data_IF_464492828091
#
_entry.id   IF_464492828091
#
_cell.length_a   1.000
_cell.length_b   1.000
_cell.length_c   1.000
_cell.angle_alpha   90.00
_cell.angle_beta   90.00
_cell.angle_gamma   90.00
#
_symmetry.space_group_name_H-M   'P 1'
#
loop_
_entity.id
_entity.type
_entity.pdbx_description
1 polymer ?
#
# COMPACT_ATOMS: atom_id res chain seq x y z
N UNK A 1 -57.56 -17.89 35.37
CA UNK A 1 -56.90 -17.02 34.08
C UNK A 1 -56.13 -16.63 34.44
N UNK A 2 -55.24 -17.74 33.91
CA UNK A 2 -53.65 -17.51 33.73
C UNK A 2 -53.24 -16.50 32.60
N UNK A 3 -52.74 -15.30 33.10
CA UNK A 3 -51.43 -14.64 32.29
C UNK A 3 -50.98 -14.76 31.56
N UNK A 4 -50.45 -15.60 30.39
CA UNK A 4 -48.56 -15.54 29.90
C UNK A 4 -47.71 -14.27 29.83
N UNK A 5 -46.73 -15.35 30.90
CA UNK A 5 -45.36 -14.15 31.09
C UNK A 5 -44.62 -13.68 29.74
N UNK A 6 -44.48 -12.62 29.61
CA UNK A 6 -43.43 -11.68 28.66
C UNK A 6 -42.26 -12.49 28.50
N UNK A 7 -42.10 -13.20 27.32
CA UNK A 7 -41.11 -13.13 26.97
C UNK A 7 -39.99 -12.15 27.03
N UNK A 8 -38.96 -12.35 28.08
CA UNK A 8 -38.17 -11.08 27.44
C UNK A 8 -36.94 -11.52 26.12
N UNK A 9 -37.71 -10.79 25.26
CA UNK A 9 -36.87 -10.72 23.58
C UNK A 9 -35.67 -9.60 23.96
N UNK A 10 -34.49 -10.26 23.56
CA UNK A 10 -33.05 -9.47 23.64
C UNK A 10 -33.49 -8.21 22.61
N UNK A 11 -33.47 -7.05 23.04
CA UNK A 11 -33.57 -6.02 21.68
C UNK A 11 -32.66 -6.37 20.83
N UNK A 12 -33.33 -5.90 19.43
CA UNK A 12 -32.66 -6.01 18.00
C UNK A 12 -31.41 -5.49 17.81
N UNK A 13 -32.00 -4.10 18.79
CA UNK A 13 -30.38 -2.87 18.49
C UNK A 13 -29.10 -3.70 19.96
N UNK A 14 -29.26 -4.43 20.52
CA UNK A 14 -28.10 -4.89 21.10
C UNK A 14 -27.21 -6.50 20.44
N UNK A 15 -27.73 -7.09 19.51
CA UNK A 15 -27.01 -7.93 18.75
C UNK A 15 -26.33 -7.41 17.19
N UNK A 16 -26.94 -6.39 17.02
CA UNK A 16 -26.42 -5.64 15.96
C UNK A 16 -25.14 -5.10 16.03
N UNK A 17 -25.16 -4.23 17.49
CA UNK A 17 -24.29 -3.70 17.74
C UNK A 17 -22.78 -4.84 18.30
N UNK A 18 -23.19 -5.36 19.28
CA UNK A 18 -22.34 -7.06 18.91
C UNK A 18 -21.84 -7.61 17.28
N UNK A 19 -22.96 -7.83 16.33
CA UNK A 19 -22.05 -7.71 15.12
C UNK A 19 -21.49 -6.86 14.34
N UNK A 20 -21.42 -6.00 14.74
CA UNK A 20 -20.84 -4.59 13.74
C UNK A 20 -19.50 -4.38 15.05
N UNK A 21 -19.45 -4.44 15.67
CA UNK A 21 -18.15 -4.41 17.01
C UNK A 21 -17.37 -6.02 16.42
N UNK A 22 -18.34 -7.02 16.59
CA UNK A 22 -17.07 -8.45 16.31
C UNK A 22 -16.34 -8.15 14.21
N UNK A 23 -17.44 -7.29 13.41
CA UNK A 23 -16.67 -7.34 12.13
C UNK A 23 -15.88 -6.58 12.30
N UNK A 24 -15.97 -5.03 12.81
CA UNK A 24 -14.57 -4.27 13.53
C UNK A 24 -13.58 -4.97 13.57
N UNK A 25 -13.71 -5.95 14.51
CA UNK A 25 -12.19 -6.91 15.06
C UNK A 25 -11.76 -7.64 14.33
N UNK A 26 -12.83 -8.35 13.69
CA UNK A 26 -12.20 -9.60 12.42
C UNK A 26 -11.19 -8.82 11.64
N UNK A 27 -11.75 -6.98 11.16
CA UNK A 27 -11.34 -6.40 10.05
C UNK A 27 -9.64 -6.00 10.84
N UNK A 28 -9.33 -5.73 11.71
CA UNK A 28 -8.57 -5.37 12.59
C UNK A 28 -7.53 -6.13 12.51
N UNK A 29 -8.00 -7.60 13.50
CA UNK A 29 -7.19 -8.69 13.05
C UNK A 29 -6.78 -8.95 11.97
N UNK A 30 -7.09 -9.37 10.82
CA UNK A 30 -6.80 -9.62 9.26
C UNK A 30 -5.90 -8.74 8.77
N UNK A 31 -6.38 -7.23 9.18
CA UNK A 31 -4.76 -6.54 8.73
C UNK A 31 -3.78 -6.18 9.73
N UNK A 32 -3.82 -6.51 10.70
CA UNK A 32 -2.63 -6.88 11.44
C UNK A 32 -1.86 -8.09 11.17
N UNK A 33 -2.00 -9.15 11.00
CA UNK A 33 -1.42 -10.50 10.20
C UNK A 33 -1.23 -10.15 9.14
N UNK A 34 -1.77 -9.42 8.39
CA UNK A 34 -1.49 -8.81 7.02
C UNK A 34 -0.51 -7.98 6.95
N UNK A 35 -0.20 -6.91 8.18
CA UNK A 35 0.91 -6.24 8.14
C UNK A 35 2.24 -7.06 8.61
N UNK A 36 1.65 -8.11 9.60
CA UNK A 36 3.07 -9.00 10.35
C UNK A 36 3.48 -9.81 8.86
N UNK A 37 2.68 -10.00 8.23
CA UNK A 37 3.60 -10.81 6.58
C UNK A 37 4.41 -10.06 5.89
N UNK A 38 4.43 -8.86 5.73
CA UNK A 38 4.90 -7.81 5.11
C UNK A 38 6.81 -7.84 5.72
N UNK A 39 7.30 -7.79 4.88
CA UNK A 39 8.82 -8.30 5.79
C UNK A 39 9.21 -7.09 6.44
N UNK A 40 8.67 -5.74 5.68
CA UNK A 40 9.32 -4.47 6.22
C UNK A 40 8.94 -4.09 7.66
N UNK A 41 7.61 -5.21 7.94
CA UNK A 41 7.10 -4.58 9.20
C UNK A 41 7.63 -5.39 10.23
N UNK A 42 8.23 -6.93 10.00
CA UNK A 42 8.82 -7.77 11.17
C UNK A 42 9.15 -7.51 12.68
N UNK A 43 10.17 -6.19 12.68
CA UNK A 43 10.72 -5.48 13.83
C UNK A 43 9.63 -4.77 14.53
N UNK A 44 8.40 -4.50 13.88
CA UNK A 44 7.63 -3.60 14.43
C UNK A 44 7.04 -4.05 15.96
N UNK A 45 6.71 -3.52 16.93
CA UNK A 45 6.21 -3.70 18.62
C UNK A 45 4.93 -3.89 17.75
N UNK A 46 4.25 -4.78 19.66
CA UNK A 46 2.79 -4.84 19.02
C UNK A 46 1.69 -3.84 18.65
N UNK A 47 1.98 -3.47 19.66
CA UNK A 47 0.98 -1.81 19.82
C UNK A 47 1.56 -0.71 18.82
N UNK A 48 2.74 -1.15 17.56
CA UNK A 48 2.71 -0.26 16.60
C UNK A 48 2.49 -0.48 15.29
N UNK A 49 1.88 -2.49 15.21
CA UNK A 49 1.29 -3.11 14.61
C UNK A 49 -0.08 -2.63 14.40
N UNK A 50 -0.41 -2.99 15.97
CA UNK A 50 -2.20 -2.22 16.15
C UNK A 50 -2.30 -0.72 15.55
N UNK A 51 -1.71 -0.03 15.75
CA UNK A 51 -1.87 1.72 15.48
C UNK A 51 -1.59 1.88 13.76
N UNK A 52 -0.80 1.06 13.13
CA UNK A 52 -0.72 1.25 11.92
C UNK A 52 -1.98 0.42 11.02
N UNK A 53 -2.85 -0.83 11.77
CA UNK A 53 -3.88 -1.48 11.39
C UNK A 53 -4.91 -0.48 11.54
N UNK A 54 -5.02 -0.09 12.60
CA UNK A 54 -6.07 0.99 12.73
C UNK A 54 -6.51 2.38 11.29
N UNK A 55 -4.84 2.75 11.14
CA UNK A 55 -4.82 3.41 10.30
C UNK A 55 -4.82 3.20 8.60
N UNK A 56 -5.01 1.89 8.08
CA UNK A 56 -4.59 1.31 6.91
C UNK A 56 -6.33 0.98 6.94
N UNK A 57 -6.42 0.81 5.49
CA UNK A 57 -7.45 0.07 4.67
C UNK A 57 -7.12 -0.56 3.56
N UNK A 58 -7.75 -2.25 3.64
CA UNK A 58 -8.18 -3.17 2.89
C UNK A 58 -8.54 -2.79 1.23
N UNK A 59 -8.00 -2.66 0.43
CA UNK A 59 -8.97 -2.79 -0.86
C UNK A 59 -8.48 -4.01 -1.87
N UNK A 60 -9.81 -4.71 -2.64
CA UNK A 60 -9.73 -5.32 -3.62
C UNK A 60 -9.49 -5.07 -4.42
N UNK A 61 -8.48 -5.24 -5.75
CA UNK A 61 -8.98 -5.43 -7.15
C UNK A 61 -9.29 -6.12 -8.18
N UNK A 62 -9.79 -5.81 -9.04
CA UNK A 62 -9.98 -7.28 -10.20
C UNK A 62 -8.78 -6.90 -11.07
N UNK A 63 -8.55 -7.81 -11.91
CA UNK A 63 -7.60 -8.08 -12.89
C UNK A 63 -8.11 -6.79 -13.82
N UNK A 64 -6.97 -5.97 -14.12
CA UNK A 64 -6.95 -4.91 -15.39
C UNK A 64 -7.59 -3.47 -14.87
N UNK A 65 -8.12 -3.86 -13.23
CA UNK A 65 -8.65 -2.46 -12.62
C UNK A 65 -7.67 -1.64 -12.29
N UNK A 66 -8.04 0.02 -12.11
CA UNK A 66 -6.94 0.34 -12.36
C UNK A 66 -6.55 1.00 -10.34
N UNK A 67 -5.96 1.30 -9.72
CA UNK A 67 -5.46 1.62 -8.37
C UNK A 67 -5.75 2.99 -8.30
N UNK A 68 -4.51 3.64 -8.98
CA UNK A 68 -4.96 5.01 -9.77
C UNK A 68 -4.49 5.47 -11.33
N UNK A 69 -4.77 6.35 -11.24
CA UNK A 69 -4.22 7.08 -12.54
C UNK A 69 -3.04 7.96 -12.53
N UNK A 70 -2.04 8.19 -13.88
CA UNK A 70 -1.25 9.45 -13.86
C UNK A 70 -1.74 10.64 -13.82
N UNK A 71 -1.70 11.81 -13.51
CA UNK A 71 -1.42 13.54 -13.43
C UNK A 71 -2.88 13.29 -12.54
N UNK A 72 -3.40 12.35 -11.66
CA UNK A 72 -4.55 12.71 -10.52
C UNK A 72 -3.52 12.99 -8.86
N UNK A 73 -4.18 13.32 -8.14
CA UNK A 73 -3.58 13.74 -6.73
C UNK A 73 -3.38 12.56 -5.89
N UNK A 74 -2.09 12.50 -5.20
CA UNK A 74 -1.27 11.43 -5.38
C UNK A 74 -1.65 11.71 -3.52
N UNK A 75 -2.27 10.90 -3.30
CA UNK A 75 -3.10 10.50 -1.65
C UNK A 75 -3.27 9.56 -0.91
N UNK A 76 -2.24 8.45 -1.24
CA UNK A 76 -1.81 7.11 -0.55
C UNK A 76 -0.76 6.10 -1.26
N UNK A 77 -0.01 5.81 -0.05
CA UNK A 77 0.83 4.42 -0.20
C UNK A 77 0.02 3.23 -0.14
N UNK A 78 0.40 2.40 -1.01
CA UNK A 78 -0.30 1.35 -1.03
C UNK A 78 0.67 -0.27 -0.94
N UNK A 79 0.48 -1.10 -0.25
CA UNK A 79 1.68 -2.44 0.11
C UNK A 79 1.00 -3.20 -0.72
N UNK A 80 1.18 -4.27 -1.26
CA UNK A 80 0.53 -5.51 -1.94
C UNK A 80 0.93 -6.77 -0.98
N UNK A 81 -0.95 -7.23 -0.49
CA UNK A 81 -0.89 -8.34 0.15
C UNK A 81 -0.72 -9.40 -0.20
N UNK A 82 -1.42 -9.55 -1.63
CA UNK A 82 -1.53 -10.63 -2.65
C UNK A 82 -1.76 -9.77 -4.00
N UNK A 83 -1.04 -11.13 -4.96
CA UNK A 83 -1.14 -10.73 -6.64
C UNK A 83 -0.06 -9.85 -7.35
N UNK A 84 -0.59 -9.27 -7.84
CA UNK A 84 0.73 -8.16 -8.75
C UNK A 84 -0.16 -6.78 -9.49
N UNK A 85 0.68 -5.92 -9.41
CA UNK A 85 0.57 -4.67 -9.84
C UNK A 85 1.60 -3.84 -10.73
N UNK A 86 1.19 -3.39 -12.06
CA UNK A 86 1.83 -2.88 -12.83
C UNK A 86 1.84 -1.46 -13.18
N UNK A 87 2.78 -0.66 -13.28
CA UNK A 87 3.56 0.44 -13.11
C UNK A 87 2.98 1.16 -14.07
N UNK A 88 2.80 2.24 -15.07
CA UNK A 88 2.44 2.42 -16.47
C UNK A 88 2.75 3.81 -16.30
N UNK A 89 3.71 4.51 -17.37
CA UNK A 89 3.88 5.82 -17.72
C UNK A 89 3.15 5.93 -19.24
N UNK A 90 2.39 7.36 -19.19
CA UNK A 90 1.60 7.65 -20.42
C UNK A 90 2.99 8.05 -21.84
N UNK A 91 2.64 7.54 -22.68
CA UNK A 91 3.14 8.39 -23.91
C UNK A 91 2.73 9.42 -24.41
N UNK A 92 3.59 10.66 -25.20
CA UNK A 92 2.77 12.17 -26.24
C UNK A 92 1.87 11.20 -27.04
N UNK A 93 1.85 9.66 -27.85
CA UNK A 93 1.07 9.12 -28.44
C UNK A 93 0.19 8.09 -28.21
N UNK A 94 -0.71 8.74 -26.69
CA UNK A 94 -1.59 7.82 -25.85
C UNK A 94 -1.13 6.17 -25.87
N UNK A 95 0.08 5.34 -26.01
CA UNK A 95 0.17 4.45 -25.56
C UNK A 95 1.00 4.32 -24.44
N UNK A 96 0.56 3.62 -23.36
CA UNK A 96 1.45 3.61 -22.16
C UNK A 96 2.29 2.20 -21.84
N UNK A 97 3.37 2.42 -21.47
CA UNK A 97 4.56 1.16 -21.62
C UNK A 97 4.39 1.08 -20.05
N UNK A 98 4.43 -0.17 -19.87
CA UNK A 98 4.30 -0.69 -18.53
C UNK A 98 5.90 -0.95 -18.20
N UNK A 99 6.18 0.31 -17.00
CA UNK A 99 7.36 0.42 -16.59
C UNK A 99 8.00 -0.54 -15.53
N UNK A 100 7.49 -1.23 -14.59
CA UNK A 100 7.44 -2.10 -13.90
C UNK A 100 6.30 -2.95 -13.30
N UNK A 101 6.74 -4.34 -13.12
CA UNK A 101 5.84 -4.83 -12.12
C UNK A 101 5.89 -5.07 -10.75
N UNK A 102 5.24 -5.15 -10.15
CA UNK A 102 5.32 -5.31 -8.52
C UNK A 102 4.73 -6.66 -7.77
N UNK A 103 5.24 -7.44 -7.32
CA UNK A 103 4.31 -8.39 -6.62
C UNK A 103 4.23 -8.64 -5.33
N UNK A 104 3.76 -9.23 -4.47
CA UNK A 104 3.53 -9.44 -3.50
C UNK A 104 4.59 -9.06 -2.36
N UNK A 105 4.37 -8.28 -0.93
CA UNK A 105 5.55 -7.85 -0.26
C UNK A 105 6.46 -6.54 -1.10
N UNK A 106 5.57 -6.25 -1.74
CA UNK A 106 6.24 -4.83 -1.97
C UNK A 106 5.29 -3.61 -2.16
N UNK A 107 5.25 -2.59 -1.95
CA UNK A 107 4.77 -1.10 -2.09
C UNK A 107 4.79 -0.06 -2.84
N UNK A 108 4.21 0.79 -3.52
CA UNK A 108 4.22 1.70 -4.46
C UNK A 108 3.13 2.50 -3.89
N UNK A 109 3.37 4.00 -4.78
CA UNK A 109 2.87 4.78 -4.66
C UNK A 109 3.14 5.92 -3.66
N UNK A 110 4.22 5.60 -3.12
CA UNK A 110 5.35 5.94 -1.86
C UNK A 110 5.49 7.87 -1.77
N UNK A 111 5.50 8.37 -3.66
CA UNK A 111 5.50 9.09 -3.53
C UNK A 111 4.19 10.26 -3.24
N UNK A 112 3.22 9.98 -2.80
CA UNK A 112 2.53 10.42 -2.42
C UNK A 112 2.50 11.47 -0.61
N UNK A 113 3.39 10.26 -0.34
CA UNK A 113 4.09 10.37 1.43
C UNK A 113 4.95 11.60 1.51
N UNK A 114 5.97 11.80 0.03
CA UNK A 114 7.07 12.28 -0.05
C UNK A 114 6.91 13.79 -0.43
N UNK A 115 6.09 13.40 -1.20
CA UNK A 115 5.38 15.04 -1.94
C UNK A 115 4.21 15.56 -2.30
N UNK A 116 3.99 17.00 -2.72
CA UNK A 116 2.86 17.30 -3.16
C UNK A 116 2.31 17.08 -4.20
N UNK A 117 3.03 16.43 -5.15
CA UNK A 117 2.55 16.61 -7.02
C UNK A 117 1.65 15.87 -7.16
N UNK A 118 1.09 15.54 -8.32
CA UNK A 118 0.68 14.38 -9.19
C UNK A 118 1.21 13.28 -8.74
N UNK A 119 0.93 12.21 -9.41
CA UNK A 119 0.88 10.92 -9.64
C UNK A 119 1.83 10.76 -10.82
N UNK A 120 2.90 10.50 -10.90
CA UNK A 120 3.61 10.37 -12.11
C UNK A 120 3.27 9.51 -13.26
N UNK A 121 3.13 8.57 -12.37
CA UNK A 121 2.64 7.00 -12.95
C UNK A 121 1.05 6.60 -12.81
N UNK A 122 0.79 5.75 -13.79
CA UNK A 122 -0.55 4.84 -13.68
C UNK A 122 -0.47 3.53 -12.59
N UNK A 123 -1.12 2.85 -11.84
CA UNK A 123 -1.24 1.45 -11.36
C UNK A 123 -2.34 1.10 -11.39
N UNK A 124 -2.14 -0.29 -12.09
CA UNK A 124 -3.47 -1.04 -12.54
C UNK A 124 -3.13 -2.64 -12.16
N UNK A 125 -3.82 -3.24 -11.31
CA UNK A 125 -4.13 -4.60 -10.63
C UNK A 125 -3.57 -5.42 -12.15
N UNK A 126 -3.04 -6.36 -12.34
CA UNK A 126 -2.40 -7.58 -13.30
C UNK A 126 -2.87 -9.01 -13.01
N UNK A 127 -3.32 -9.20 -11.82
CA UNK A 127 -4.25 -10.29 -11.19
C UNK A 127 -5.23 -9.97 -9.98
N UNK A 128 -6.06 -10.71 -9.47
CA UNK A 128 -6.97 -10.05 -8.15
C UNK A 128 -5.83 -9.84 -7.36
N UNK A 129 -6.33 -8.90 -6.88
CA UNK A 129 -5.16 -7.94 -5.72
C UNK A 129 -5.31 -7.46 -4.65
N UNK A 130 -4.91 -7.55 -3.86
CA UNK A 130 -4.99 -7.14 -2.53
C UNK A 130 -4.09 -6.19 -1.72
N UNK A 131 -4.52 -5.11 -1.55
CA UNK A 131 -3.53 -4.33 -1.28
C UNK A 131 -4.13 -3.89 0.13
N UNK A 132 -3.63 -2.96 1.14
CA UNK A 132 -3.25 -2.42 1.95
C UNK A 132 -2.83 -0.42 1.76
N UNK A 133 -3.68 0.40 1.89
CA UNK A 133 -3.80 1.73 1.63
C UNK A 133 -3.69 2.82 3.23
N UNK A 134 -2.44 3.33 2.71
CA UNK A 134 -2.25 4.01 3.82
C UNK A 134 -2.03 5.61 2.99
N UNK A 135 -3.53 6.48 3.75
CA UNK A 135 -3.66 7.60 3.25
C UNK A 135 -3.12 8.55 3.68
N UNK A 136 -2.46 9.58 3.56
CA UNK A 136 -1.50 10.69 3.82
C UNK A 136 -1.78 11.22 5.04
N UNK A 137 -3.33 11.55 4.97
CA UNK A 137 -3.84 12.56 6.28
C UNK A 137 -3.56 11.04 7.15
N UNK A 138 -4.18 10.03 7.13
CA UNK A 138 -3.51 9.41 8.10
C UNK A 138 -1.80 8.83 8.56
N UNK A 139 -0.70 9.09 7.61
CA UNK A 139 0.67 8.91 7.89
C UNK A 139 0.94 10.26 8.28
N UNK A 140 0.17 11.69 8.25
CA UNK A 140 0.12 13.00 8.81
C UNK A 140 0.07 12.42 10.31
N UNK A 141 -1.36 12.01 10.29
CA UNK A 141 -1.47 11.79 12.23
C UNK A 141 -0.20 11.31 12.72
N UNK A 142 0.02 9.67 11.82
CA UNK A 142 0.80 9.07 12.87
C UNK A 142 1.96 9.69 12.74
N UNK A 143 2.53 10.75 12.16
CA UNK A 143 3.88 11.26 12.75
C UNK A 143 3.83 12.39 13.63
N UNK A 144 2.60 12.69 14.00
CA UNK A 144 2.37 13.70 15.40
C UNK A 144 2.63 12.50 16.50
N UNK A 145 1.21 11.38 16.49
CA UNK A 145 1.08 10.58 17.40
C UNK A 145 1.85 9.34 17.62
N UNK A 146 2.68 8.90 17.01
CA UNK A 146 3.91 8.13 16.87
C UNK A 146 4.46 8.12 16.11
N UNK A 147 5.70 9.02 16.39
CA UNK A 147 6.94 10.00 15.23
C UNK A 147 7.79 8.94 15.11
N UNK A 148 7.63 7.66 16.12
CA UNK A 148 9.13 6.44 15.69
C UNK A 148 8.49 5.51 14.73
N UNK A 149 7.29 4.97 14.80
CA UNK A 149 6.41 4.44 13.67
C UNK A 149 6.38 4.92 12.32
N UNK A 150 6.40 6.51 12.24
CA UNK A 150 6.17 7.23 11.27
C UNK A 150 7.76 7.37 10.71
N UNK A 151 8.94 7.32 11.20
CA UNK A 151 9.94 7.76 11.08
C UNK A 151 10.36 6.13 10.78
N UNK A 152 10.47 4.90 11.02
CA UNK A 152 10.32 3.79 9.94
C UNK A 152 9.86 3.39 9.11
N UNK A 153 8.89 3.49 8.79
CA UNK A 153 7.96 4.27 7.33
C UNK A 153 9.09 4.78 6.45
N UNK A 154 9.54 6.01 6.89
CA UNK A 154 10.37 7.05 5.84
C UNK A 154 11.39 5.83 5.86
N UNK A 155 12.04 5.16 7.02
CA UNK A 155 13.37 4.28 6.13
C UNK A 155 12.70 3.24 5.56
N UNK A 156 11.76 2.92 5.64
CA UNK A 156 11.24 1.69 4.34
C UNK A 156 11.04 2.19 2.88
N UNK A 157 10.97 3.63 2.67
CA UNK A 157 10.80 4.12 1.65
C UNK A 157 12.28 4.87 0.90
N UNK A 158 12.95 5.44 2.24
CA UNK A 158 14.91 5.50 1.70
C UNK A 158 15.57 4.33 1.43
N UNK A 159 15.05 3.50 2.18
CA UNK A 159 16.03 2.06 1.48
C UNK A 159 15.56 1.89 0.43
N UNK A 160 13.83 1.38 -0.11
CA UNK A 160 13.74 1.31 -1.49
C UNK A 160 14.11 2.26 -2.51
N UNK A 161 14.21 3.62 -2.46
CA UNK A 161 15.19 4.36 -3.27
C UNK A 161 16.33 4.36 -3.09
N UNK A 162 17.01 3.99 -2.29
CA UNK A 162 18.93 3.84 -2.46
C UNK A 162 18.94 2.72 -3.05
N UNK A 163 18.47 1.52 -2.97
CA UNK A 163 18.68 0.49 -3.44
C UNK A 163 18.02 0.52 -4.94
N UNK A 164 16.78 1.09 -5.32
CA UNK A 164 16.74 1.60 -6.70
C UNK A 164 18.10 2.70 -6.87
N UNK A 165 18.25 4.02 -6.54
CA UNK A 165 19.35 4.69 -7.26
C UNK A 165 20.78 3.38 -7.38
N UNK A 166 21.22 2.59 -6.45
CA UNK A 166 22.20 2.11 -6.53
C UNK A 166 22.28 1.00 -7.54
N UNK A 167 21.13 0.37 -8.33
CA UNK A 167 21.26 -0.45 -9.14
C UNK A 167 20.81 0.46 -10.52
N UNK A 168 20.46 1.25 -10.73
CA UNK A 168 20.11 2.67 -11.93
C UNK A 168 21.96 3.01 -12.08
N UNK A 169 22.75 3.30 -10.87
CA UNK A 169 24.08 3.50 -10.83
C UNK A 169 25.01 1.93 -11.64
N UNK A 170 24.67 0.87 -11.23
CA UNK A 170 25.36 0.23 -11.82
C UNK A 170 25.09 -0.15 -13.29
N UNK A 171 23.93 0.02 -13.98
CA UNK A 171 23.36 -0.24 -14.97
C UNK A 171 24.10 0.89 -15.82
N UNK A 172 23.68 1.59 -15.27
CA UNK A 172 24.02 2.82 -16.41
C UNK A 172 25.89 3.01 -16.50
N UNK A 173 26.58 2.57 -15.47
CA UNK A 173 27.83 2.47 -15.48
C UNK A 173 28.03 1.42 -16.89
N UNK A 174 27.27 0.19 -16.79
CA UNK A 174 27.80 -0.70 -17.97
C UNK A 174 27.49 -0.36 -18.92
N UNK A 175 26.17 0.15 -19.11
CA UNK A 175 25.75 0.72 -20.92
C UNK A 175 26.46 1.87 -21.22
N UNK A 176 27.41 2.71 -20.51
CA UNK A 176 28.25 3.62 -20.54
C UNK A 176 29.77 3.03 -21.14
N UNK A 177 30.05 2.08 -20.50
CA UNK A 177 31.42 1.50 -21.04
C UNK A 177 31.16 0.83 -22.57
N UNK A 178 29.91 -0.11 -22.61
CA UNK A 178 29.29 -0.91 -23.50
C UNK A 178 29.19 0.27 -24.95
N UNK A 179 28.82 1.33 -24.85
CA UNK A 179 28.96 2.40 -25.92
C UNK A 179 30.18 3.04 -26.04
N UNK A 180 31.00 3.09 -25.29
CA UNK A 180 32.62 3.92 -25.04
C UNK A 180 33.26 2.57 -25.67
N UNK A 181 33.10 1.43 -25.88
CA UNK A 181 33.63 0.17 -27.00
C UNK A 181 33.12 0.02 -28.06
N UNK A 182 32.01 0.52 -28.43
CA UNK A 182 31.23 0.20 -29.87
C UNK A 182 31.85 1.55 -30.63
N UNK A 183 32.04 2.48 -29.97
CA UNK A 183 32.46 3.61 -30.49
C UNK A 183 33.54 3.65 -31.28
N UNK A 184 34.59 2.80 -30.47
CA UNK A 184 35.84 2.82 -30.74
C UNK A 184 36.52 1.41 -31.68
N UNK A 185 35.06 0.75 -32.12
CA UNK A 185 35.08 -0.28 -33.11
C UNK A 185 35.02 0.03 -34.15
N UNK A 186 34.35 1.52 -34.63
CA UNK A 186 34.14 1.73 -35.80
C UNK A 186 35.01 2.76 -36.64
#
# INVERSE_FOLDING_TARGET
MHLPKKDAGVSPRKSLFKQVIHLFDQKENKTVESIKRLSFFQDLPEGDVQALAKKCHIRHFNIEEEIYAEDTPATALYFIISGSVGIYKKRRSQVTDRIQVLQAGKFFGDSSLVSTELRKHSAKAMEKTLVMALFKTDFELLEQTRPRLALKLYKIITNKYYSELTIFQTEFHELSQKVAKDELMK
#
